data_IF_190638936084
#
_entry.id   IF_190638936084
#
_cell.length_a   1.000
_cell.length_b   1.000
_cell.length_c   1.000
_cell.angle_alpha   90.00
_cell.angle_beta   90.00
_cell.angle_gamma   90.00
#
_symmetry.space_group_name_H-M   'P 1'
#
loop_
_entity.id
_entity.type
_entity.pdbx_description
1 polymer ?
#
# COMPACT_ATOMS: atom_id res chain seq x y z
N UNK A 1 -22.22 15.49 7.36
CA UNK A 1 -21.92 14.15 7.66
C UNK A 1 -20.92 13.42 8.03
N UNK A 2 -20.11 12.92 8.99
CA UNK A 2 -18.94 12.48 8.80
C UNK A 2 -18.42 11.31 8.31
N UNK A 3 -17.82 11.36 7.34
CA UNK A 3 -17.25 10.11 6.60
C UNK A 3 -16.44 9.48 7.45
N UNK A 4 -17.20 8.20 7.70
CA UNK A 4 -16.31 6.81 8.05
C UNK A 4 -16.62 5.60 6.78
N UNK A 5 -15.12 5.90 6.52
CA UNK A 5 -14.74 4.51 5.60
C UNK A 5 -14.07 3.24 6.60
N UNK A 6 -15.00 3.15 6.74
CA UNK A 6 -14.08 1.54 7.92
C UNK A 6 -13.21 1.01 6.94
N UNK A 7 -12.31 0.86 7.44
CA UNK A 7 -10.98 0.17 6.55
C UNK A 7 -10.48 -0.77 8.32
N UNK A 8 -11.21 -1.67 8.19
CA UNK A 8 -10.37 -2.70 9.36
C UNK A 8 -9.27 -4.02 8.65
N UNK A 9 -8.33 -3.54 9.10
CA UNK A 9 -7.38 -4.50 8.60
C UNK A 9 -6.19 -4.93 9.46
N UNK A 10 -6.27 -6.09 9.50
CA UNK A 10 -5.27 -7.00 10.83
C UNK A 10 -3.89 -7.33 10.10
N UNK A 11 -2.87 -7.36 10.62
CA UNK A 11 -1.36 -7.11 10.37
C UNK A 11 -0.64 -8.73 11.48
N UNK A 12 -0.03 -9.32 10.65
CA UNK A 12 1.02 -9.83 11.66
C UNK A 12 2.62 -9.25 11.79
N UNK A 13 2.49 -7.92 12.93
CA UNK A 13 3.52 -7.02 12.80
C UNK A 13 4.64 -6.97 13.62
N UNK A 14 5.72 -6.58 13.20
CA UNK A 14 7.23 -6.23 13.56
C UNK A 14 7.44 -5.32 15.05
N UNK A 15 8.36 -5.69 15.47
CA UNK A 15 8.83 -4.72 17.15
C UNK A 15 8.12 -3.55 17.10
N UNK A 16 8.33 -2.70 15.90
CA UNK A 16 8.10 -1.71 16.33
C UNK A 16 7.36 -0.62 15.05
N UNK A 17 6.75 -1.84 14.50
CA UNK A 17 5.16 -1.22 13.55
C UNK A 17 4.22 -1.10 14.71
N UNK A 18 3.43 0.10 14.21
CA UNK A 18 2.86 0.92 15.24
C UNK A 18 1.16 0.78 14.88
N UNK A 19 1.08 0.60 13.75
CA UNK A 19 -0.85 0.38 13.09
C UNK A 19 -0.41 0.82 11.39
N UNK A 20 -1.93 0.41 10.94
CA UNK A 20 -2.12 0.90 9.59
C UNK A 20 -3.06 2.47 9.91
N UNK A 21 -2.29 3.60 8.82
CA UNK A 21 -3.48 4.94 8.67
C UNK A 21 -3.61 4.60 7.16
N UNK A 22 -4.62 6.09 7.42
CA UNK A 22 -5.39 6.28 6.20
C UNK A 22 -5.46 7.25 5.95
N UNK A 23 -5.24 7.84 3.98
CA UNK A 23 -5.86 9.46 3.82
C UNK A 23 -6.66 9.35 2.71
N UNK A 24 -7.79 9.48 3.05
CA UNK A 24 -8.97 9.89 1.97
C UNK A 24 -9.59 11.03 0.91
N UNK A 25 -9.65 11.09 0.29
CA UNK A 25 -9.61 12.24 -0.33
C UNK A 25 -10.52 11.81 -1.62
N UNK A 26 -11.41 12.68 -2.16
CA UNK A 26 -12.17 13.13 -2.79
C UNK A 26 -11.86 13.82 -3.94
N UNK A 27 -11.63 12.62 -5.14
CA UNK A 27 -11.02 13.20 -6.43
C UNK A 27 -11.91 13.38 -7.32
N UNK A 28 -13.18 13.08 -7.63
CA UNK A 28 -14.17 13.21 -8.32
C UNK A 28 -15.87 13.21 -7.27
N UNK A 29 -16.77 13.92 -8.08
CA UNK A 29 -17.82 13.67 -7.86
C UNK A 29 -18.10 12.42 -7.06
N UNK A 30 -18.08 11.56 -8.02
CA UNK A 30 -18.21 9.99 -7.56
C UNK A 30 -16.91 9.25 -6.75
N UNK A 31 -15.65 9.58 -7.07
CA UNK A 31 -14.70 8.97 -7.33
C UNK A 31 -13.90 9.16 -5.66
N UNK A 32 -13.55 8.50 -4.63
CA UNK A 32 -12.90 8.15 -3.46
C UNK A 32 -11.61 7.53 -3.71
N UNK A 33 -10.55 8.37 -3.36
CA UNK A 33 -9.38 7.58 -3.28
C UNK A 33 -8.74 7.68 -1.64
N UNK A 34 -8.60 6.50 -1.32
CA UNK A 34 -7.46 6.26 0.09
C UNK A 34 -5.98 5.84 -0.15
N UNK A 35 -5.42 6.38 0.61
CA UNK A 35 -4.04 5.80 0.67
C UNK A 35 -3.25 5.23 2.07
N UNK A 36 -3.12 3.94 1.70
CA UNK A 36 -2.92 3.18 2.56
C UNK A 36 -1.82 3.22 3.19
N UNK A 37 -1.31 3.61 4.57
CA UNK A 37 -0.04 3.32 4.72
C UNK A 37 0.45 2.76 6.15
N UNK A 38 1.67 2.18 5.93
CA UNK A 38 1.95 1.43 7.60
C UNK A 38 3.03 2.21 8.48
N UNK A 39 2.65 2.41 9.68
CA UNK A 39 3.19 3.16 10.41
C UNK A 39 4.28 2.39 11.50
N UNK A 40 5.59 3.50 11.87
CA UNK A 40 6.54 3.29 12.22
C UNK A 40 7.01 4.40 13.63
N UNK A 41 7.60 3.48 14.44
CA UNK A 41 8.44 4.26 15.40
C UNK A 41 9.54 4.97 15.60
N UNK A 42 10.53 4.65 14.06
CA UNK A 42 11.69 5.27 13.91
C UNK A 42 11.98 5.48 12.46
N UNK A 43 12.82 6.30 11.99
CA UNK A 43 12.43 6.84 10.47
C UNK A 43 13.39 5.96 9.58
N UNK A 44 13.98 4.70 10.49
CA UNK A 44 15.25 4.13 9.75
C UNK A 44 14.17 2.62 9.61
N UNK A 45 13.04 2.66 10.16
CA UNK A 45 12.42 1.36 10.20
C UNK A 45 12.03 1.38 8.52
N UNK A 46 11.81 -0.06 8.16
CA UNK A 46 11.64 -0.37 6.72
C UNK A 46 10.06 -1.46 6.53
N UNK A 47 9.11 -0.93 5.73
CA UNK A 47 8.82 -2.22 4.98
C UNK A 47 9.27 -2.90 4.27
N UNK A 48 9.57 -4.39 3.68
CA UNK A 48 10.00 -4.41 2.87
C UNK A 48 9.09 -5.67 1.66
N UNK A 49 7.79 -6.05 2.42
CA UNK A 49 6.72 -6.32 1.35
C UNK A 49 5.62 -6.62 2.24
N UNK A 50 4.19 -6.95 1.64
CA UNK A 50 3.11 -7.26 1.85
C UNK A 50 2.87 -8.54 1.09
N UNK A 51 2.47 -9.53 1.79
CA UNK A 51 2.31 -11.14 1.37
C UNK A 51 0.38 -11.68 2.09
N UNK A 52 0.39 -12.52 0.91
CA UNK A 52 -0.56 -13.60 2.12
C UNK A 52 -0.21 -15.25 1.85
N UNK A 53 0.02 -16.04 2.84
CA UNK A 53 0.39 -17.26 2.21
C UNK A 53 -0.75 -18.57 2.90
N UNK A 54 -0.55 -19.64 2.97
CA UNK A 54 -1.58 -20.84 3.34
C UNK A 54 -2.01 -20.26 4.95
N UNK A 55 -1.63 -19.76 5.52
CA UNK A 55 -1.94 -19.68 7.04
C UNK A 55 -2.45 -17.96 7.36
N UNK A 56 -1.97 -17.41 6.58
CA UNK A 56 -2.64 -16.22 6.51
C UNK A 56 -2.59 -15.57 5.04
N UNK A 57 -3.70 -15.53 4.65
CA UNK A 57 -3.99 -14.77 3.56
C UNK A 57 -3.98 -13.44 3.26
N UNK A 58 -3.97 -12.76 2.22
CA UNK A 58 -4.09 -11.47 1.93
C UNK A 58 -5.12 -11.04 1.17
N UNK A 59 -5.98 -10.35 1.61
CA UNK A 59 -6.84 -9.82 0.67
C UNK A 59 -7.33 -8.19 0.92
N UNK A 60 -7.49 -7.35 -0.17
CA UNK A 60 -8.16 -6.02 -0.07
C UNK A 60 -9.79 -6.41 -1.07
N UNK A 61 -10.65 -5.93 -0.50
CA UNK A 61 -11.62 -5.78 -1.37
C UNK A 61 -12.60 -4.53 -0.59
N UNK A 62 -13.60 -4.51 -2.01
CA UNK A 62 -14.61 -2.99 -1.98
C UNK A 62 -15.98 -3.68 -2.52
N UNK A 63 -16.84 -3.29 -1.78
CA UNK A 63 -18.22 -3.37 -2.03
C UNK A 63 -18.73 -3.13 -3.05
N UNK A 64 -17.93 -1.80 -4.14
CA UNK A 64 -17.94 -1.53 -5.04
C UNK A 64 -16.74 -1.61 -6.08
N UNK A 65 -16.34 -2.12 -5.98
CA UNK A 65 -15.29 -2.69 -6.51
C UNK A 65 -14.54 -0.93 -6.83
N UNK A 66 -12.70 -1.55 -7.32
CA UNK A 66 -11.77 -0.69 -7.47
C UNK A 66 -11.73 0.01 -8.65
N UNK A 67 -11.53 1.57 -8.94
CA UNK A 67 -11.53 2.03 -10.18
C UNK A 67 -9.99 1.62 -10.95
N UNK A 68 -10.06 1.65 -12.26
CA UNK A 68 -8.83 0.88 -13.01
C UNK A 68 -8.54 1.64 -14.34
N UNK A 69 -7.28 2.11 -14.45
CA UNK A 69 -7.27 3.26 -15.68
C UNK A 69 -6.26 1.94 -17.07
N UNK A 70 -6.60 2.07 -17.86
CA UNK A 70 -6.30 1.66 -19.21
C UNK A 70 -4.74 1.93 -19.07
N UNK A 71 -4.27 3.24 -18.88
CA UNK A 71 -2.87 3.62 -19.25
C UNK A 71 -1.87 3.43 -18.04
N UNK A 72 -2.72 2.78 -17.02
CA UNK A 72 -1.58 2.76 -15.66
C UNK A 72 -1.60 0.72 -15.63
N UNK A 73 -1.50 0.33 -14.24
CA UNK A 73 -1.21 -0.88 -13.84
C UNK A 73 -1.41 -1.61 -12.17
N UNK A 74 -1.67 -2.54 -12.16
CA UNK A 74 -1.85 -2.95 -10.57
C UNK A 74 -0.83 -2.80 -9.67
N UNK A 75 0.34 -2.16 -10.13
CA UNK A 75 1.46 -1.67 -9.23
C UNK A 75 2.12 -0.35 -9.44
N UNK A 76 2.51 0.50 -8.44
CA UNK A 76 3.35 1.76 -8.59
C UNK A 76 4.07 1.64 -9.88
N UNK A 77 4.73 0.87 -10.25
CA UNK A 77 5.75 0.65 -11.24
C UNK A 77 5.36 0.84 -12.73
N UNK A 78 3.89 1.02 -12.88
CA UNK A 78 3.05 0.94 -14.28
C UNK A 78 2.78 2.84 -14.42
N UNK A 79 2.90 3.16 -12.93
CA UNK A 79 2.35 4.82 -13.16
C UNK A 79 3.57 5.63 -14.03
N UNK A 80 2.89 6.47 -14.72
CA UNK A 80 3.69 7.41 -15.50
C UNK A 80 3.15 8.39 -15.22
N UNK A 81 3.73 9.69 -14.54
CA UNK A 81 3.70 10.68 -13.98
C UNK A 81 3.84 12.02 -15.30
N UNK A 82 4.32 11.47 -16.04
CA UNK A 82 4.37 12.36 -17.32
C UNK A 82 3.24 12.28 -18.09
N UNK A 83 2.24 11.08 -17.99
CA UNK A 83 0.81 11.07 -18.70
C UNK A 83 -0.51 11.70 -17.82
N UNK A 84 -0.27 12.25 -16.94
CA UNK A 84 -0.85 13.05 -16.04
C UNK A 84 -1.58 14.59 -16.93
N UNK A 85 -0.60 14.83 -17.40
CA UNK A 85 -0.77 16.18 -18.31
C UNK A 85 -2.06 15.74 -19.25
N UNK A 86 -1.84 14.71 -19.69
CA UNK A 86 -2.89 14.24 -21.08
C UNK A 86 -3.93 13.64 -20.09
N UNK A 87 -3.80 13.04 -19.67
CA UNK A 87 -4.44 12.10 -18.92
C UNK A 87 -5.25 11.82 -17.33
N UNK A 88 -5.60 12.97 -16.82
CA UNK A 88 -5.52 13.56 -15.88
C UNK A 88 -5.92 12.18 -15.12
N UNK A 89 -7.29 11.07 -15.40
CA UNK A 89 -7.61 10.80 -14.59
C UNK A 89 -6.91 9.41 -14.17
N UNK A 90 -5.68 9.10 -14.72
CA UNK A 90 -4.68 8.16 -14.83
C UNK A 90 -4.20 8.26 -12.95
N UNK A 91 -4.22 9.95 -12.31
CA UNK A 91 -4.36 9.69 -10.94
C UNK A 91 -4.79 9.15 -9.91
N UNK A 92 -5.75 9.23 -10.22
CA UNK A 92 -6.75 7.95 -9.36
C UNK A 92 -6.75 6.72 -9.96
N UNK A 93 -5.90 6.35 -10.76
CA UNK A 93 -5.49 4.50 -10.28
C UNK A 93 -5.58 3.94 -9.71
N UNK A 94 -5.78 2.60 -9.63
CA UNK A 94 -5.86 1.80 -7.85
C UNK A 94 -4.58 0.85 -8.32
N UNK A 95 -3.46 0.65 -7.46
CA UNK A 95 -2.44 0.27 -6.97
C UNK A 95 -1.59 0.03 -6.38
N UNK A 96 -0.86 -1.02 -6.41
CA UNK A 96 -0.19 -1.34 -5.08
C UNK A 96 1.33 -0.81 -4.92
N UNK A 97 1.94 -0.45 -3.89
CA UNK A 97 3.45 0.09 -3.55
C UNK A 97 3.99 -0.57 -2.62
N UNK A 98 5.26 -0.47 -2.65
CA UNK A 98 6.12 -0.25 -1.34
C UNK A 98 6.77 0.63 -0.93
N UNK A 99 6.50 1.77 -0.71
CA UNK A 99 6.74 3.64 -0.34
C UNK A 99 6.95 4.25 -2.08
N UNK A 100 7.03 4.08 -2.91
CA UNK A 100 7.08 5.08 -4.51
C UNK A 100 5.88 5.09 -5.00
N UNK A 101 5.46 6.10 -5.27
CA UNK A 101 4.17 6.36 -5.60
C UNK A 101 4.02 6.04 -7.32
N UNK A 102 5.31 6.25 -8.20
CA UNK A 102 5.23 6.29 -9.53
C UNK A 102 6.78 4.90 -9.93
N UNK A 103 6.64 5.18 -11.24
CA UNK A 103 7.75 4.17 -11.45
C UNK A 103 9.06 4.74 -12.09
N UNK A 104 9.24 6.14 -11.33
CA UNK A 104 10.69 6.24 -11.07
C UNK A 104 11.53 6.12 -9.81
N UNK A 105 12.83 5.62 -10.14
CA UNK A 105 13.38 5.17 -8.90
C UNK A 105 12.91 3.96 -8.38
N UNK A 106 11.90 3.27 -8.77
CA UNK A 106 10.88 2.20 -8.36
C UNK A 106 11.18 0.83 -8.15
N UNK A 107 12.04 0.15 -7.76
CA UNK A 107 12.74 -1.31 -7.23
C UNK A 107 11.28 -2.36 -7.10
N UNK A 108 10.50 -1.93 -7.00
CA UNK A 108 9.29 -3.03 -6.63
C UNK A 108 8.83 -4.42 -7.60
N UNK A 109 8.64 -5.64 -7.12
CA UNK A 109 8.69 -6.57 -7.50
C UNK A 109 7.58 -7.60 -7.13
N UNK A 110 6.98 -8.38 -7.53
CA UNK A 110 5.72 -9.43 -7.40
C UNK A 110 5.60 -10.78 -7.72
N UNK A 111 5.77 -11.67 -6.90
CA UNK A 111 5.39 -12.70 -7.09
C UNK A 111 4.42 -13.47 -7.22
N UNK A 112 3.55 -14.46 -7.22
CA UNK A 112 2.83 -15.13 -6.98
C UNK A 112 0.91 -14.52 -6.52
N UNK A 113 1.10 -13.88 -7.57
CA UNK A 113 -0.29 -12.52 -7.31
C UNK A 113 -0.94 -12.74 -8.97
N UNK A 114 -2.34 -12.93 -8.73
CA UNK A 114 -2.75 -12.92 -9.83
C UNK A 114 -4.06 -11.23 -9.99
N UNK A 115 -3.10 -10.53 -10.95
CA UNK A 115 -3.66 -9.09 -11.23
C UNK A 115 -4.85 -9.11 -11.90
N UNK A 116 -5.26 -9.91 -12.72
CA UNK A 116 -6.31 -9.89 -13.97
C UNK A 116 -7.47 -9.22 -13.06
N UNK A 117 -7.97 -10.33 -12.08
CA UNK A 117 -8.90 -9.34 -11.27
C UNK A 117 -9.09 -8.36 -10.65
N UNK A 118 -8.14 -7.92 -10.06
CA UNK A 118 -7.82 -6.48 -9.40
C UNK A 118 -7.96 -5.20 -10.64
N UNK A 119 -7.31 -5.56 -11.91
CA UNK A 119 -7.31 -4.66 -12.67
C UNK A 119 -8.35 -4.77 -13.82
N UNK A 120 -9.68 -5.83 -13.70
CA UNK A 120 -10.64 -5.54 -14.17
C UNK A 120 -11.60 -4.50 -12.99
N UNK A 121 -10.97 -4.28 -12.27
CA UNK A 121 -11.90 -3.40 -10.75
C UNK A 121 -11.89 -4.04 -9.80
N UNK A 122 -12.31 -5.65 -9.71
CA UNK A 122 -12.24 -6.28 -8.34
C UNK A 122 -11.13 -6.28 -7.42
N UNK A 123 -11.31 -7.64 -6.39
CA UNK A 123 -10.84 -7.39 -5.32
C UNK A 123 -9.47 -8.26 -5.56
N UNK A 124 -8.27 -7.81 -4.73
CA UNK A 124 -7.03 -8.23 -4.21
C UNK A 124 -7.18 -9.15 -3.34
N UNK A 125 -7.18 -10.61 -3.59
CA UNK A 125 -6.72 -11.63 -3.01
C UNK A 125 -5.29 -12.99 -3.32
N UNK A 126 -4.81 -13.53 -2.25
CA UNK A 126 -3.68 -14.63 -2.14
C UNK A 126 -3.54 -15.13 -1.48
N UNK A 127 -3.28 -16.48 -1.33
CA UNK A 127 -2.61 -17.03 -0.07
C UNK A 127 -1.23 -17.82 -0.36
N UNK A 128 -0.93 -17.01 -1.51
CA UNK A 128 0.74 -17.45 -1.83
C UNK A 128 1.49 -16.49 -2.91
N UNK A 129 1.20 -15.47 -2.25
CA UNK A 129 1.95 -14.13 -3.19
C UNK A 129 2.42 -12.66 -2.51
N UNK A 130 2.95 -12.47 -2.91
CA UNK A 130 3.87 -11.08 -2.31
C UNK A 130 4.16 -9.89 -3.42
N UNK A 131 4.14 -8.57 -3.05
CA UNK A 131 4.83 -7.72 -3.66
C UNK A 131 5.69 -7.23 -2.31
N UNK A 132 6.74 -6.32 -3.34
CA UNK A 132 8.19 -6.60 -2.16
C UNK A 132 9.15 -5.83 -3.30
N UNK A 133 10.08 -4.54 -2.24
CA UNK A 133 11.29 -3.93 -2.23
C UNK A 133 12.39 -4.41 -1.40
N UNK A 134 13.68 -4.32 -2.02
CA UNK A 134 14.75 -5.14 -1.34
C UNK A 134 15.02 -4.27 0.04
N UNK A 135 15.75 -4.61 0.95
CA UNK A 135 16.14 -4.22 1.99
C UNK A 135 17.11 -2.46 1.89
N UNK A 136 17.71 -2.75 0.33
CA UNK A 136 18.75 -1.80 0.54
C UNK A 136 17.98 -0.75 -0.28
N UNK A 137 16.87 -0.76 -1.38
CA UNK A 137 16.34 0.32 -1.52
C UNK A 137 15.50 1.32 -1.22
N UNK A 138 15.30 2.64 -1.03
CA UNK A 138 15.25 3.78 -0.20
C UNK A 138 13.42 4.08 0.28
N UNK A 139 13.16 3.20 -0.93
CA UNK A 139 11.56 3.55 -1.05
C UNK A 139 11.16 2.25 0.12
N UNK A 140 11.77 1.52 0.63
CA UNK A 140 11.20 0.76 1.99
C UNK A 140 11.14 1.32 3.43
N UNK A 141 11.50 2.38 2.75
CA UNK A 141 12.72 3.35 4.49
C UNK A 141 11.04 4.24 4.68
N UNK A 142 10.95 3.86 6.34
CA UNK A 142 9.67 5.17 6.89
C UNK A 142 9.86 6.74 6.50
N UNK A 143 11.23 6.93 6.40
CA UNK A 143 11.72 8.43 6.32
C UNK A 143 11.29 8.78 7.77
N UNK A 144 11.52 10.34 6.99
CA UNK A 144 10.63 11.52 8.22
C UNK A 144 9.49 11.65 8.22
N UNK A 145 8.21 11.24 7.61
CA UNK A 145 7.02 10.66 7.91
C UNK A 145 6.72 9.94 8.86
N UNK A 146 7.72 8.42 8.95
CA UNK A 146 7.26 7.47 9.84
C UNK A 146 6.50 6.54 9.29
N UNK A 147 6.12 6.65 8.14
CA UNK A 147 5.13 5.92 7.33
C UNK A 147 5.55 5.35 6.24
N UNK A 148 5.04 4.24 5.86
CA UNK A 148 5.49 3.75 4.00
C UNK A 148 4.07 3.41 3.26
N UNK A 149 4.46 3.85 1.99
CA UNK A 149 2.90 3.33 1.58
C UNK A 149 2.65 2.46 0.96
N UNK A 150 1.62 1.61 1.29
CA UNK A 150 1.22 0.21 0.89
C UNK A 150 0.29 0.23 -0.69
N UNK A 151 -0.26 1.05 -1.36
CA UNK A 151 -0.92 1.41 -1.76
C UNK A 151 -2.31 2.37 -1.62
N UNK A 152 -2.57 2.66 -3.47
CA UNK A 152 -3.79 3.57 -3.40
C UNK A 152 -4.42 3.50 -3.95
N UNK A 153 -5.86 3.29 -3.36
CA UNK A 153 -7.21 2.59 -4.16
C UNK A 153 -8.29 3.29 -4.35
N UNK A 154 -9.16 3.48 -5.71
CA UNK A 154 -9.96 4.29 -5.92
C UNK A 154 -11.18 3.66 -6.00
N UNK A 155 -12.68 4.03 -5.25
CA UNK A 155 -13.46 3.55 -5.07
C UNK A 155 -14.87 4.77 -5.72
N UNK A 156 -16.08 4.01 -6.22
CA UNK A 156 -16.80 4.56 -6.33
C UNK A 156 -18.01 4.76 -5.43
N UNK A 157 -18.46 6.19 -5.29
CA UNK A 157 -19.50 6.49 -4.33
C UNK A 157 -19.10 6.87 -2.80
N UNK A 158 -19.58 7.83 -2.25
CA UNK A 158 -19.25 8.35 -0.78
C UNK A 158 -19.64 6.91 0.03
N UNK A 159 -20.42 6.08 0.02
CA UNK A 159 -21.10 4.82 0.71
C UNK A 159 -20.16 3.84 0.52
N UNK A 160 -18.89 3.41 -0.20
CA UNK A 160 -17.99 2.31 -0.11
C UNK A 160 -17.33 2.07 0.81
N UNK A 161 -17.42 1.04 0.81
CA UNK A 161 -16.25 0.29 2.17
C UNK A 161 -15.16 -0.33 1.49
N UNK A 162 -13.85 -0.45 1.66
CA UNK A 162 -12.75 -0.95 1.61
C UNK A 162 -12.34 -1.74 3.35
N UNK A 163 -12.14 -2.84 2.91
CA UNK A 163 -11.52 -4.20 4.02
C UNK A 163 -11.31 -4.87 3.53
N UNK A 164 -10.00 -5.26 4.50
CA UNK A 164 -8.86 -6.26 4.24
C UNK A 164 -8.17 -7.16 5.27
N UNK A 165 -7.46 -8.13 5.07
CA UNK A 165 -6.05 -8.39 5.56
C UNK A 165 -4.79 -8.52 5.09
N UNK A 166 -4.33 -7.57 5.48
CA UNK A 166 -2.99 -7.83 4.89
C UNK A 166 -1.56 -8.41 6.02
N UNK A 167 -0.60 -8.75 5.56
CA UNK A 167 0.07 -9.19 6.26
C UNK A 167 1.95 -8.68 5.72
N UNK A 168 2.21 -7.90 6.77
CA UNK A 168 3.43 -6.98 6.64
C UNK A 168 5.13 -7.90 7.47
N UNK A 169 5.90 -7.53 6.09
CA UNK A 169 7.17 -7.96 6.74
C UNK A 169 8.22 -6.96 6.48
N UNK A 170 8.93 -6.65 7.31
CA UNK A 170 10.03 -5.62 7.50
C UNK A 170 11.46 -5.84 8.18
N UNK A 171 12.04 -4.45 8.08
CA UNK A 171 12.98 -4.80 9.01
C UNK A 171 13.58 -3.62 10.30
N UNK A 172 13.65 -3.78 11.34
CA UNK A 172 13.60 -2.77 12.08
C UNK A 172 15.31 -1.81 11.65
N UNK A 173 15.00 -0.60 11.59
CA UNK A 173 16.18 0.28 11.49
C UNK A 173 17.08 0.06 12.84
N UNK A 174 18.48 0.12 12.47
CA UNK A 174 19.40 0.28 13.62
C UNK A 174 19.24 1.71 14.00
N UNK A 175 18.49 1.99 14.62
CA UNK A 175 18.26 3.14 15.77
C UNK A 175 19.62 2.97 16.66
N UNK A 176 20.73 3.87 17.01
CA UNK A 176 21.33 3.79 18.23
C UNK A 176 20.79 3.15 19.31
N UNK A 177 20.31 2.03 19.78
CA UNK A 177 20.04 1.43 21.15
C UNK A 177 21.31 1.88 21.85
N UNK A 178 21.25 3.19 22.39
CA UNK A 178 22.38 2.91 23.43
C UNK A 178 22.36 1.37 24.48
N UNK A 179 23.15 0.75 24.10
CA UNK A 179 23.11 -0.32 25.76
C UNK A 179 23.59 0.17 26.66
N UNK A 180 23.02 0.07 27.84
CA UNK A 180 23.56 0.51 28.98
C UNK A 180 24.80 -0.37 29.22
N UNK A 181 26.24 0.29 29.33
CA UNK A 181 26.99 -0.12 29.44
C UNK A 181 27.42 -0.16 30.97
N UNK A 182 27.13 -1.62 31.70
CA UNK A 182 27.03 -1.63 32.62
C UNK A 182 28.58 -1.54 33.29
N UNK A 183 29.07 -0.73 34.23
CA UNK A 183 29.85 -0.81 34.84
C UNK A 183 29.88 -1.30 36.05
#
# INVERSE_FOLDING_TARGET
>A
MQNIILASLTTSAMSDFVGLSLEFQQVDENLFTMRLYADFTASTDQLNAVFGDSQSSLYIRSDNGFYQNPFGGPTSVSINTALFGIFPSLAYDSWVTIGSEDQVDNQMLDIGIDWIGFESGGDIETNNGTWFATPDDMQVVAGSDLRVLIGQFTTYGSDSEIYGSINLQGKQGVGCRLQPQLY
#
